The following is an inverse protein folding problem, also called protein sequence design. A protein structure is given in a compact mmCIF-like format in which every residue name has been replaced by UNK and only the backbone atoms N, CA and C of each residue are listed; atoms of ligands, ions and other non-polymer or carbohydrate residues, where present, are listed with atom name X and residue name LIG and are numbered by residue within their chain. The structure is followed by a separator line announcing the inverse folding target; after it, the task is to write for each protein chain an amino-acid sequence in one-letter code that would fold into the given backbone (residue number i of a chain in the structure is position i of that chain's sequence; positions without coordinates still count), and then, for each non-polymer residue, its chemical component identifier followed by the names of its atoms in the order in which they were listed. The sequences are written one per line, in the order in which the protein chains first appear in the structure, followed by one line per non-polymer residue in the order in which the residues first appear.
data_IF_250876692375
#
_entry.id   IF_250876692375
#
_cell.length_a   1.000
_cell.length_b   1.000
_cell.length_c   1.000
_cell.angle_alpha   90.00
_cell.angle_beta   90.00
_cell.angle_gamma   90.00
#
_symmetry.space_group_name_H-M   'P 1'
#
loop_
_entity.id
_entity.type
_entity.pdbx_description
1 polymer ?
#
# COMPACT_ATOMS: atom_id res chain seq x y z
N UNK A 1 21.36 -10.02 -18.89
CA UNK A 1 20.99 -8.44 -18.22
C UNK A 1 19.37 -8.49 -17.96
N UNK A 2 18.71 -9.23 -19.00
CA UNK A 2 17.36 -9.25 -18.89
C UNK A 2 16.72 -10.31 -17.85
N UNK A 3 17.19 -11.77 -17.34
CA UNK A 3 16.93 -12.45 -16.83
C UNK A 3 17.25 -12.12 -15.03
N UNK A 4 18.57 -11.97 -14.77
CA UNK A 4 18.35 -11.22 -13.38
C UNK A 4 17.89 -10.23 -13.42
N UNK A 5 16.99 -9.19 -14.02
CA UNK A 5 16.31 -7.76 -14.06
C UNK A 5 15.02 -8.30 -13.95
N UNK A 6 14.37 -9.61 -14.64
CA UNK A 6 13.07 -10.32 -14.35
C UNK A 6 12.94 -10.84 -12.99
N UNK A 7 14.30 -11.34 -12.29
CA UNK A 7 14.37 -12.36 -11.19
C UNK A 7 14.42 -11.68 -9.78
N UNK A 8 15.06 -10.13 -10.16
CA UNK A 8 14.77 -9.39 -9.20
C UNK A 8 13.97 -8.83 -9.21
N UNK A 9 12.85 -8.76 -10.18
CA UNK A 9 11.94 -7.59 -10.28
C UNK A 9 10.72 -8.86 -9.53
N UNK A 10 10.50 -10.32 -9.68
CA UNK A 10 9.91 -10.89 -9.04
C UNK A 10 9.92 -10.99 -7.99
N UNK A 11 11.16 -11.61 -7.13
CA UNK A 11 10.98 -11.03 -6.04
C UNK A 11 11.07 -9.63 -5.05
N UNK A 12 10.98 -8.98 -5.66
CA UNK A 12 10.39 -8.02 -5.48
C UNK A 12 9.20 -7.23 -5.31
N UNK A 13 8.29 -7.69 -5.99
CA UNK A 13 6.70 -7.82 -6.55
C UNK A 13 6.48 -9.12 -5.57
N UNK A 14 6.65 -10.03 -5.45
CA UNK A 14 6.44 -11.26 -4.49
C UNK A 14 6.53 -10.33 -2.92
N UNK A 15 7.44 -9.77 -2.43
CA UNK A 15 8.14 -9.49 -1.05
C UNK A 15 6.73 -8.00 -0.91
N UNK A 16 6.43 -7.18 -1.75
CA UNK A 16 5.53 -6.26 -1.85
C UNK A 16 4.06 -7.38 -1.54
N UNK A 17 3.65 -8.14 -2.36
CA UNK A 17 2.59 -8.63 -2.16
C UNK A 17 1.96 -9.49 -0.73
N UNK A 18 3.40 -9.81 -0.19
CA UNK A 18 3.10 -10.52 0.92
C UNK A 18 2.95 -9.21 1.59
N UNK A 19 3.65 -8.50 1.72
CA UNK A 19 3.85 -7.23 3.16
C UNK A 19 2.20 -6.67 2.92
N UNK A 20 1.45 -6.57 1.91
CA UNK A 20 1.17 -5.78 1.42
C UNK A 20 -0.50 -7.16 1.89
N UNK A 21 -0.34 -8.40 1.91
CA UNK A 21 -1.34 -9.02 2.21
C UNK A 21 -1.36 -9.37 4.18
N UNK A 22 -0.48 -9.28 4.49
CA UNK A 22 -0.43 -8.96 5.94
C UNK A 22 -0.69 -7.89 6.36
N UNK A 23 -0.32 -6.90 5.73
CA UNK A 23 -1.12 -5.78 6.41
C UNK A 23 -2.67 -5.79 5.96
N UNK A 24 -3.35 -5.66 5.05
CA UNK A 24 -4.52 -6.37 4.80
C UNK A 24 -5.29 -7.45 6.16
N UNK A 25 -4.58 -8.45 6.13
CA UNK A 25 -4.74 -9.46 7.03
C UNK A 25 -4.84 -8.79 8.60
N UNK A 26 -3.89 -7.77 8.99
CA UNK A 26 -3.82 -7.51 10.52
C UNK A 26 -4.34 -6.04 10.88
N UNK A 27 -4.95 -5.41 9.78
CA UNK A 27 -5.16 -4.14 10.06
C UNK A 27 -6.86 -4.00 9.34
N UNK A 28 -7.28 -4.87 8.40
CA UNK A 28 -8.62 -4.88 7.39
C UNK A 28 -8.51 -3.91 6.43
N UNK A 29 -8.53 -2.49 6.83
CA UNK A 29 -8.66 -1.93 5.41
C UNK A 29 -7.78 -0.73 5.13
N UNK A 30 -7.52 0.05 4.17
CA UNK A 30 -6.30 0.56 3.66
C UNK A 30 -6.22 2.23 5.12
N UNK A 31 -7.34 2.13 4.91
CA UNK A 31 -7.80 3.88 6.32
C UNK A 31 -7.58 2.92 7.68
N UNK A 32 -7.29 1.93 8.17
CA UNK A 32 -6.34 1.24 9.01
C UNK A 32 -4.73 1.13 8.79
N UNK A 33 -5.02 0.52 7.97
CA UNK A 33 -3.43 0.90 7.43
C UNK A 33 -2.57 2.33 7.50
N UNK A 34 -2.85 2.60 6.87
CA UNK A 34 -2.72 4.11 7.13
C UNK A 34 -2.25 4.51 8.49
N UNK A 35 -3.39 4.82 9.22
CA UNK A 35 -3.96 5.29 10.45
C UNK A 35 -2.74 4.73 11.39
N UNK A 36 -2.11 3.74 11.57
CA UNK A 36 -1.34 2.70 11.95
C UNK A 36 -0.17 2.79 11.53
N UNK A 37 0.96 3.19 10.62
CA UNK A 37 1.84 3.12 9.83
C UNK A 37 2.09 4.16 9.47
N UNK A 38 1.44 5.66 9.50
CA UNK A 38 2.44 6.74 9.20
C UNK A 38 1.44 7.89 10.52
N UNK A 39 1.82 8.88 10.75
CA UNK A 39 1.71 9.74 11.27
C UNK A 39 -0.02 10.53 10.73
N UNK A 40 -0.33 10.03 9.90
CA UNK A 40 -1.39 10.32 8.93
C UNK A 40 -2.87 10.26 10.16
N UNK A 41 -3.54 11.78 10.43
CA UNK A 41 -4.74 11.94 11.05
C UNK A 41 -5.58 10.96 10.19
N UNK A 42 -6.93 11.36 10.61
CA UNK A 42 -8.20 10.83 10.02
C UNK A 42 -9.04 11.75 8.97
N UNK A 43 -8.11 13.15 9.29
CA UNK A 43 -8.23 14.22 8.58
C UNK A 43 -7.36 14.36 7.14
N UNK A 44 -5.99 14.17 7.48
CA UNK A 44 -5.25 13.69 6.24
C UNK A 44 -5.75 11.93 5.25
N UNK A 45 -6.26 11.54 5.83
CA UNK A 45 -7.02 10.88 4.70
C UNK A 45 -7.76 11.12 4.38
N UNK A 46 -8.83 11.54 5.06
CA UNK A 46 -10.24 12.91 4.13
C UNK A 46 -9.49 13.59 3.01
N UNK A 47 -8.81 14.23 2.99
CA UNK A 47 -7.88 14.72 2.61
C UNK A 47 -7.53 14.15 1.10
N UNK A 48 -6.55 12.80 1.16
CA UNK A 48 -6.15 12.10 0.52
C UNK A 48 -7.37 11.51 -0.13
N UNK A 49 -8.53 11.30 0.51
CA UNK A 49 -9.75 10.29 0.00
C UNK A 49 -10.43 11.46 -1.47
N UNK A 50 -10.65 12.84 -0.41
CA UNK A 50 -10.84 13.58 -1.54
C UNK A 50 -9.98 14.09 -2.60
N UNK A 51 -8.47 14.16 -2.49
CA UNK A 51 -7.74 14.28 -3.63
C UNK A 51 -8.44 13.07 -4.95
N UNK A 52 -8.27 11.56 -4.28
CA UNK A 52 -8.62 10.91 -4.96
C UNK A 52 -10.27 10.72 -5.84
N UNK A 53 -10.90 11.05 -4.79
CA UNK A 53 -12.56 11.42 -5.84
C UNK A 53 -12.43 12.48 -6.85
N UNK A 54 -11.31 12.88 -7.37
CA UNK A 54 -11.31 13.68 -8.90
C UNK A 54 -10.94 12.64 -10.08
N UNK A 55 -12.17 12.18 -10.71
CA UNK A 55 -12.12 11.48 -11.78
C UNK A 55 -12.86 9.91 -11.64
N UNK A 56 -14.47 10.00 -10.64
CA UNK A 56 -15.83 9.45 -11.46
C UNK A 56 -16.61 9.97 -11.08
#
# INVERSE_FOLDING_TARGET
MELEGTINWTIFVALISSTTSYLFMKYGTVEKILLHLTDFTREDIKKVKGLLKWKY
#
